data_IF_648113225347
#
_entry.id   IF_648113225347
#
_cell.length_a   1.000
_cell.length_b   1.000
_cell.length_c   1.000
_cell.angle_alpha   90.00
_cell.angle_beta   90.00
_cell.angle_gamma   90.00
#
_symmetry.space_group_name_H-M   'P 1'
#
loop_
_entity.id
_entity.type
_entity.pdbx_description
1 polymer ?
#
# COMPACT_ATOMS: atom_id res chain seq x y z
N UNK A 1 -7.78 10.81 2.06
CA UNK A 1 -6.41 10.12 2.58
C UNK A 1 -5.82 10.97 0.87
N UNK A 2 -4.21 11.12 1.48
CA UNK A 2 -3.36 11.82 0.42
C UNK A 2 -2.22 10.60 0.27
N UNK A 3 -1.36 10.56 -0.80
CA UNK A 3 -0.61 9.44 -0.95
C UNK A 3 0.80 10.26 -2.07
N UNK A 4 1.61 9.93 -1.94
CA UNK A 4 3.06 10.79 -2.26
C UNK A 4 3.58 9.49 -3.28
N UNK A 5 3.83 9.91 -4.12
CA UNK A 5 4.77 8.71 -5.23
C UNK A 5 5.79 9.79 -6.02
N UNK A 6 6.39 8.86 -6.28
CA UNK A 6 7.54 9.46 -7.33
C UNK A 6 8.47 8.39 -8.40
N UNK A 7 8.33 8.78 -9.20
CA UNK A 7 9.10 8.23 -10.59
C UNK A 7 10.56 8.38 -10.57
N UNK A 8 11.53 7.68 -10.98
CA UNK A 8 12.64 7.87 -11.75
C UNK A 8 13.14 6.90 -12.48
N UNK A 9 14.06 7.56 -13.31
CA UNK A 9 14.58 6.68 -14.65
C UNK A 9 13.80 7.20 -15.75
N UNK A 10 13.75 6.11 -16.73
CA UNK A 10 13.11 5.42 -18.20
C UNK A 10 12.91 4.62 -18.15
N UNK A 11 11.58 3.88 -18.55
CA UNK A 11 11.15 2.74 -19.36
C UNK A 11 11.50 2.51 -20.42
N UNK A 12 11.60 3.30 -21.31
CA UNK A 12 12.86 2.96 -22.44
C UNK A 12 14.49 2.46 -22.50
N UNK A 13 14.92 3.21 -21.45
CA UNK A 13 16.23 2.41 -20.86
C UNK A 13 16.31 1.54 -20.10
N UNK A 14 15.34 1.27 -19.36
CA UNK A 14 15.23 0.17 -18.19
C UNK A 14 15.44 0.15 -17.08
N UNK A 15 15.63 1.88 -16.82
CA UNK A 15 16.13 2.26 -15.19
C UNK A 15 15.13 3.00 -14.59
N UNK A 16 13.80 2.73 -14.73
CA UNK A 16 12.41 3.46 -14.37
C UNK A 16 12.31 2.53 -13.02
N UNK A 17 12.18 3.67 -11.84
CA UNK A 17 11.71 2.80 -10.36
C UNK A 17 10.68 3.77 -10.00
N UNK A 18 9.81 3.11 -9.02
CA UNK A 18 8.50 3.72 -8.50
C UNK A 18 8.81 3.29 -6.87
N UNK A 19 8.52 4.58 -6.16
CA UNK A 19 8.44 4.85 -5.04
C UNK A 19 7.47 5.21 -4.16
N UNK A 20 7.09 4.61 -3.15
CA UNK A 20 6.36 5.49 -2.25
C UNK A 20 6.56 5.78 -1.23
N UNK A 21 6.57 7.35 -1.19
CA UNK A 21 7.09 8.44 -0.58
C UNK A 21 6.45 8.45 0.75
N UNK A 22 5.01 8.39 0.77
CA UNK A 22 4.27 7.92 2.25
C UNK A 22 2.74 8.40 1.75
N UNK A 23 1.78 7.98 3.24
CA UNK A 23 0.02 8.23 3.00
C UNK A 23 0.25 8.80 4.16
N UNK A 24 -0.82 9.99 4.09
CA UNK A 24 -1.46 10.12 4.93
C UNK A 24 -3.09 10.46 4.94
N UNK A 25 -3.66 9.48 6.25
CA UNK A 25 -4.81 9.31 6.62
C UNK A 25 -5.39 10.32 7.66
N UNK A 26 -6.44 10.60 7.37
CA UNK A 26 -7.68 11.59 8.33
C UNK A 26 -8.91 10.67 8.27
N UNK A 27 -9.18 10.44 9.56
CA UNK A 27 -10.33 9.89 9.94
C UNK A 27 -11.35 10.41 10.95
N UNK A 28 -11.97 11.31 10.34
CA UNK A 28 -13.27 11.67 11.05
C UNK A 28 -14.45 11.23 11.59
N UNK A 29 -14.80 11.35 12.74
CA UNK A 29 -15.97 10.40 13.54
C UNK A 29 -16.83 11.12 14.56
N UNK A 30 -18.12 11.63 13.55
CA UNK A 30 -19.02 11.76 14.38
C UNK A 30 -20.20 10.78 15.14
N UNK A 31 -19.94 10.74 16.12
CA UNK A 31 -20.71 9.65 17.37
C UNK A 31 -21.12 10.14 18.57
N UNK A 32 -21.68 9.51 19.37
CA UNK A 32 -22.71 9.83 20.87
C UNK A 32 -21.69 8.30 21.38
N UNK A 33 -21.27 7.48 20.87
CA UNK A 33 -20.36 6.62 21.45
C UNK A 33 -18.99 7.27 22.73
N UNK A 34 -18.75 6.69 23.46
CA UNK A 34 -17.30 6.83 24.46
C UNK A 34 -16.30 6.76 23.62
N UNK A 35 -15.57 7.68 23.90
CA UNK A 35 -14.54 8.07 23.41
C UNK A 35 -13.46 6.60 23.19
N UNK A 36 -13.56 6.07 24.45
CA UNK A 36 -12.85 4.54 24.94
C UNK A 36 -13.09 3.61 23.41
N UNK A 37 -14.77 3.89 23.09
CA UNK A 37 -15.29 2.69 22.20
C UNK A 37 -14.75 3.26 20.74
N UNK A 38 -14.57 4.35 20.25
CA UNK A 38 -14.42 4.84 19.28
C UNK A 38 -12.91 4.76 19.08
N UNK A 39 -11.97 4.95 20.29
CA UNK A 39 -10.23 4.51 20.06
C UNK A 39 -10.39 3.19 19.69
N UNK A 40 -10.82 2.28 20.47
CA UNK A 40 -11.00 0.98 20.16
C UNK A 40 -11.35 0.25 18.54
N UNK A 41 -11.98 0.78 18.08
CA UNK A 41 -12.35 0.62 16.83
C UNK A 41 -11.51 1.29 15.70
N UNK A 42 -11.19 2.60 15.96
CA UNK A 42 -10.14 3.08 15.27
C UNK A 42 -8.68 1.96 15.26
N UNK A 43 -8.64 1.80 16.37
CA UNK A 43 -7.42 0.43 16.62
C UNK A 43 -7.45 -0.80 15.61
N UNK A 44 -8.44 -0.79 15.72
CA UNK A 44 -8.92 -2.69 15.28
C UNK A 44 -9.35 -2.25 13.77
N UNK A 45 -9.52 -1.39 13.19
CA UNK A 45 -9.70 -0.89 11.28
C UNK A 45 -8.43 -0.64 11.18
N UNK A 46 -7.66 0.05 11.53
CA UNK A 46 -6.43 0.24 10.80
C UNK A 46 -5.72 -0.85 10.90
N UNK A 47 -5.80 -1.87 12.30
CA UNK A 47 -4.76 -3.38 12.27
C UNK A 47 -5.52 -4.48 11.33
N UNK A 48 -6.82 -3.88 10.66
CA UNK A 48 -7.39 -4.95 9.71
C UNK A 48 -7.34 -4.79 8.36
N UNK A 49 -6.90 -3.04 8.26
CA UNK A 49 -6.81 -2.39 7.05
C UNK A 49 -5.55 -3.29 6.22
N UNK A 50 -5.72 -4.19 5.23
CA UNK A 50 -4.66 -5.23 4.53
C UNK A 50 -3.59 -4.16 4.06
N UNK A 51 -4.50 -3.34 2.73
CA UNK A 51 -3.36 -1.91 2.37
C UNK A 51 -1.90 -1.64 3.50
N UNK A 52 -2.82 -1.06 4.51
CA UNK A 52 -1.58 -0.50 5.63
C UNK A 52 -0.87 -1.49 6.30
N UNK A 53 -1.69 -2.50 6.50
CA UNK A 53 -0.85 -3.97 6.89
C UNK A 53 0.15 -4.49 5.07
N UNK A 54 -0.02 -4.29 4.54
CA UNK A 54 0.85 -4.52 3.17
C UNK A 54 2.26 -3.61 3.12
N UNK A 55 1.70 -2.06 3.43
CA UNK A 55 2.48 -1.03 3.44
C UNK A 55 3.39 -0.73 4.12
N UNK A 56 3.08 -1.55 5.35
CA UNK A 56 3.82 -1.08 6.31
C UNK A 56 4.84 -2.26 7.05
N UNK A 57 4.32 -3.72 6.82
CA UNK A 57 5.11 -4.61 6.71
C UNK A 57 5.99 -5.37 5.32
N UNK A 58 6.96 -6.04 5.02
CA UNK A 58 7.59 -6.54 4.17
C UNK A 58 7.01 -7.91 3.51
N UNK A 59 5.66 -7.91 3.27
CA UNK A 59 5.03 -8.62 2.93
C UNK A 59 5.47 -9.11 1.59
N UNK A 60 5.70 -10.39 1.62
CA UNK A 60 6.69 -11.06 0.21
C UNK A 60 5.72 -10.61 -1.12
N UNK A 61 6.15 -10.81 -2.13
CA UNK A 61 5.39 -11.00 -3.26
C UNK A 61 5.93 -11.58 -3.98
N UNK A 62 5.18 -12.25 -4.44
CA UNK A 62 5.59 -13.63 -5.97
C UNK A 62 4.56 -13.02 -6.82
N UNK A 63 5.80 -12.96 -8.23
CA UNK A 63 5.52 -12.30 -9.30
C UNK A 63 5.75 -13.60 -10.25
N UNK A 64 4.42 -13.85 -11.28
CA UNK A 64 4.89 -14.71 -12.22
C UNK A 64 4.55 -14.14 -13.16
N UNK A 65 5.19 -14.03 -14.76
CA UNK A 65 4.97 -13.58 -15.66
C UNK A 65 4.65 -14.71 -17.03
N UNK A 66 3.55 -14.29 -18.17
CA UNK A 66 3.76 -15.05 -19.24
C UNK A 66 3.86 -14.01 -19.91
N UNK A 67 4.43 -14.58 -21.40
CA UNK A 67 4.45 -14.08 -22.71
C UNK A 67 4.26 -14.96 -23.66
N UNK A 68 2.81 -14.82 -24.44
CA UNK A 68 2.30 -15.52 -25.57
C UNK A 68 2.21 -16.77 -25.00
N UNK A 69 1.62 -17.10 -23.35
CA UNK A 69 1.53 -18.24 -23.05
C UNK A 69 2.35 -19.04 -22.62
N UNK A 70 4.07 -18.57 -22.46
CA UNK A 70 4.95 -19.14 -22.20
C UNK A 70 5.92 -18.24 -21.16
N UNK A 71 6.03 -18.99 -20.14
CA UNK A 71 6.79 -18.63 -18.73
C UNK A 71 7.72 -17.28 -19.27
N UNK A 72 7.60 -16.21 -19.33
CA UNK A 72 8.66 -15.12 -19.23
C UNK A 72 9.55 -15.12 -18.18
N UNK A 73 10.63 -15.64 -17.98
CA UNK A 73 11.86 -15.41 -16.94
C UNK A 73 12.01 -14.14 -16.53
N UNK A 74 12.20 -13.74 -15.53
CA UNK A 74 12.62 -12.13 -14.96
C UNK A 74 14.30 -12.80 -14.64
N UNK A 75 15.33 -11.94 -15.46
CA UNK A 75 16.36 -11.88 -15.04
C UNK A 75 16.83 -11.75 -13.63
#
# INVERSE_FOLDING_TARGET
MTAHFREEGSVLRGDAMAFCDGFEVEIQIESDEPLSTIRELVRLARQMCFTEVALTNNTPITVTAKLNGNPLERD
#
